data_IF_268974366102
#
_entry.id   IF_268974366102
#
_cell.length_a   1.000
_cell.length_b   1.000
_cell.length_c   1.000
_cell.angle_alpha   90.00
_cell.angle_beta   90.00
_cell.angle_gamma   90.00
#
_symmetry.space_group_name_H-M   'P 1'
#
loop_
_entity.id
_entity.type
_entity.pdbx_description
1 polymer ?
#
# COMPACT_ATOMS: atom_id res chain seq x y z
N UNK A 1 -5.46 22.51 -4.30
CA UNK A 1 -6.43 23.48 -3.71
C UNK A 1 -7.66 23.03 -3.61
N UNK A 2 -8.10 22.77 -4.46
CA UNK A 2 -9.56 22.56 -4.95
C UNK A 2 -9.67 20.90 -3.95
N UNK A 3 -9.32 20.24 -4.28
CA UNK A 3 -9.61 19.06 -2.84
C UNK A 3 -9.37 19.27 -1.37
N UNK A 4 -8.62 20.55 -0.95
CA UNK A 4 -8.77 20.75 0.53
C UNK A 4 -10.04 21.58 0.43
N UNK A 5 -9.80 22.68 -0.36
CA UNK A 5 -11.27 23.85 0.08
C UNK A 5 -12.51 22.73 0.02
N UNK A 6 -12.46 21.80 -0.78
CA UNK A 6 -13.68 20.90 -0.65
C UNK A 6 -13.84 19.90 0.71
N UNK A 7 -12.66 19.40 0.54
CA UNK A 7 -12.71 18.89 2.69
C UNK A 7 -12.84 19.80 3.65
N UNK A 8 -12.64 21.05 3.60
CA UNK A 8 -13.38 22.28 4.59
C UNK A 8 -14.23 22.36 4.41
N UNK A 9 -14.56 22.42 3.30
CA UNK A 9 -16.54 22.39 2.98
C UNK A 9 -17.21 21.28 3.73
N UNK A 10 -17.12 20.24 3.26
CA UNK A 10 -17.60 18.80 3.62
C UNK A 10 -17.72 18.84 5.27
N UNK A 11 -16.45 18.97 5.66
CA UNK A 11 -16.02 19.15 7.21
C UNK A 11 -17.10 20.04 8.18
N UNK A 12 -16.83 21.39 7.41
CA UNK A 12 -17.53 22.53 8.23
C UNK A 12 -19.12 22.40 8.16
N UNK A 13 -19.55 21.55 7.00
CA UNK A 13 -21.09 21.89 6.90
C UNK A 13 -21.79 21.09 8.19
N UNK A 14 -21.69 19.91 8.26
CA UNK A 14 -21.80 19.21 9.85
C UNK A 14 -21.71 19.86 11.14
N UNK A 15 -20.13 20.55 11.25
CA UNK A 15 -19.91 21.24 12.34
C UNK A 15 -20.42 22.84 12.42
N UNK A 16 -21.24 23.51 11.41
CA UNK A 16 -22.44 24.40 11.55
C UNK A 16 -23.50 24.19 11.66
N UNK A 17 -23.65 22.72 11.70
CA UNK A 17 -25.27 22.10 11.84
C UNK A 17 -24.68 21.61 13.19
N UNK A 18 -24.29 21.78 13.83
CA UNK A 18 -24.06 20.76 15.33
C UNK A 18 -24.23 19.77 15.43
N UNK A 19 -23.95 18.57 14.19
CA UNK A 19 -24.07 17.59 14.56
C UNK A 19 -22.98 16.42 15.11
N UNK A 20 -21.72 17.24 15.07
CA UNK A 20 -20.68 16.88 15.97
C UNK A 20 -20.83 16.59 17.30
N UNK A 21 -20.83 15.31 17.80
CA UNK A 21 -20.62 15.57 19.69
C UNK A 21 -20.30 14.26 20.07
N UNK A 22 -19.30 14.34 21.30
CA UNK A 22 -19.14 12.95 22.18
C UNK A 22 -20.46 11.63 22.20
N UNK A 23 -19.77 10.62 21.66
CA UNK A 23 -20.36 9.42 21.53
C UNK A 23 -19.99 8.98 22.89
N UNK A 24 -20.62 8.68 23.69
CA UNK A 24 -20.92 7.91 24.95
C UNK A 24 -20.36 6.30 25.07
N UNK A 25 -20.57 5.72 24.03
CA UNK A 25 -20.55 4.45 23.98
C UNK A 25 -19.11 3.73 23.52
N UNK A 26 -18.06 4.81 22.52
CA UNK A 26 -16.91 4.75 22.19
C UNK A 26 -15.85 6.05 22.51
N UNK A 27 -16.70 6.63 23.40
CA UNK A 27 -15.44 7.32 24.16
C UNK A 27 -15.07 8.70 23.00
N UNK A 28 -15.62 8.49 21.77
CA UNK A 28 -14.90 9.71 20.44
C UNK A 28 -15.73 10.38 20.30
N UNK A 29 -15.20 11.33 19.49
CA UNK A 29 -15.83 12.44 18.86
C UNK A 29 -16.70 12.47 17.40
N UNK A 30 -17.79 11.77 16.85
CA UNK A 30 -18.73 11.36 16.20
C UNK A 30 -20.21 11.95 15.81
N UNK A 31 -21.05 11.89 14.81
CA UNK A 31 -22.36 12.33 14.89
C UNK A 31 -22.88 12.00 15.94
N UNK A 32 -23.78 12.80 16.50
CA UNK A 32 -24.54 13.13 17.89
C UNK A 32 -25.77 12.30 17.19
N UNK A 33 -26.63 11.69 17.84
CA UNK A 33 -27.76 10.95 17.85
C UNK A 33 -27.80 10.04 16.96
N UNK A 34 -26.98 8.36 17.28
CA UNK A 34 -26.79 7.37 16.30
C UNK A 34 -28.18 6.89 16.76
N UNK A 35 -28.24 6.41 15.22
CA UNK A 35 -29.96 5.82 15.33
C UNK A 35 -30.84 6.25 14.33
N UNK A 36 -30.90 7.75 14.77
CA UNK A 36 -31.73 8.77 13.89
C UNK A 36 -31.51 8.82 12.34
N UNK A 37 -32.47 8.31 11.75
CA UNK A 37 -32.25 8.73 9.75
C UNK A 37 -31.86 9.45 9.57
N UNK A 38 -32.54 11.03 10.06
CA UNK A 38 -31.48 12.19 9.68
C UNK A 38 -30.39 12.21 10.00
N UNK A 39 -29.82 11.61 10.67
CA UNK A 39 -27.83 11.48 10.82
C UNK A 39 -27.24 10.49 9.67
N UNK A 40 -27.78 9.23 9.70
CA UNK A 40 -27.75 8.76 9.09
C UNK A 40 -27.75 9.07 7.05
N UNK A 41 -28.47 10.58 7.08
CA UNK A 41 -28.51 11.26 5.65
C UNK A 41 -27.04 11.77 6.04
N UNK A 42 -26.79 12.57 6.89
CA UNK A 42 -25.55 13.26 6.81
C UNK A 42 -24.31 12.93 6.75
N UNK A 43 -24.17 11.52 7.25
CA UNK A 43 -23.18 10.57 7.14
C UNK A 43 -22.57 10.28 5.97
N UNK A 44 -23.93 10.24 5.10
CA UNK A 44 -23.64 9.49 4.03
C UNK A 44 -23.24 10.26 3.19
N UNK A 45 -24.11 11.43 3.17
CA UNK A 45 -23.80 12.55 2.03
C UNK A 45 -22.65 13.54 2.10
N UNK A 46 -21.70 13.78 3.71
CA UNK A 46 -20.55 14.29 3.98
C UNK A 46 -19.22 13.28 4.32
N UNK A 47 -19.93 12.23 4.60
CA UNK A 47 -18.70 11.27 4.10
C UNK A 47 -18.76 9.66 3.36
N UNK A 48 -19.48 9.01 3.54
CA UNK A 48 -19.36 7.65 2.83
C UNK A 48 -19.69 8.20 1.29
N UNK A 49 -21.03 9.06 0.95
CA UNK A 49 -21.14 9.12 -0.03
C UNK A 49 -19.82 9.51 -1.21
N UNK A 50 -18.78 10.48 -1.05
CA UNK A 50 -18.00 11.37 -1.24
C UNK A 50 -17.00 9.87 -1.10
N UNK A 51 -16.60 9.37 -0.47
CA UNK A 51 -15.86 7.85 -0.35
C UNK A 51 -16.04 7.15 -1.87
N UNK A 52 -17.17 6.63 -1.53
CA UNK A 52 -17.84 5.64 -3.04
C UNK A 52 -18.10 6.45 -4.02
N UNK A 53 -18.47 7.58 -4.10
CA UNK A 53 -17.99 8.31 -6.02
C UNK A 53 -16.40 8.26 -5.72
N UNK A 54 -15.76 8.43 -4.64
CA UNK A 54 -14.16 8.70 -5.36
C UNK A 54 -13.77 7.14 -5.67
N UNK A 55 -14.03 6.08 -4.75
CA UNK A 55 -13.88 4.52 -5.53
C UNK A 55 -14.16 4.68 -7.25
N UNK A 56 -15.67 4.96 -7.41
CA UNK A 56 -16.27 4.30 -8.60
C UNK A 56 -15.53 5.34 -9.31
N UNK A 57 -15.09 6.44 -9.30
CA UNK A 57 -14.08 7.48 -10.10
C UNK A 57 -12.64 7.08 -10.26
N UNK A 58 -12.22 6.22 -9.15
CA UNK A 58 -11.09 5.53 -9.59
C UNK A 58 -10.54 4.09 -10.18
N UNK A 59 -12.40 3.48 -10.40
CA UNK A 59 -12.69 2.04 -10.97
C UNK A 59 -12.84 2.75 -12.60
N UNK A 60 -14.04 3.41 -12.50
CA UNK A 60 -14.32 3.79 -13.71
C UNK A 60 -12.44 3.75 -14.49
N UNK A 61 -11.67 5.20 -13.82
CA UNK A 61 -10.54 5.37 -15.09
C UNK A 61 -9.49 4.52 -14.94
N UNK A 62 -9.89 3.82 -14.12
CA UNK A 62 -8.37 2.59 -14.38
C UNK A 62 -9.09 1.17 -15.58
N UNK A 63 -10.42 1.12 -15.19
CA UNK A 63 -11.09 0.26 -16.36
C UNK A 63 -10.87 0.98 -17.65
N UNK A 64 -11.03 2.11 -17.82
CA UNK A 64 -10.52 2.75 -18.89
C UNK A 64 -8.95 2.65 -19.33
N UNK A 65 -7.99 2.76 -18.87
CA UNK A 65 -6.84 2.50 -18.90
C UNK A 65 -6.13 1.18 -19.54
N UNK A 66 -6.85 -0.24 -18.37
CA UNK A 66 -7.08 -1.29 -19.15
C UNK A 66 -7.40 -1.38 -20.57
N UNK A 67 -8.80 -0.92 -20.71
CA UNK A 67 -9.28 -1.04 -21.74
C UNK A 67 -8.55 -0.50 -23.13
N UNK A 68 -7.77 0.93 -22.25
CA UNK A 68 -6.77 1.09 -23.82
C UNK A 68 -5.67 0.44 -24.11
N UNK A 69 -4.87 -0.05 -22.94
CA UNK A 69 -3.74 -0.77 -22.95
C UNK A 69 -4.16 -1.75 -23.68
N UNK A 70 -5.25 -3.24 -23.56
CA UNK A 70 -5.31 -4.31 -24.13
C UNK A 70 -6.27 -3.76 -25.84
N UNK A 71 -6.07 -2.45 -26.21
CA UNK A 71 -6.40 -2.04 -27.77
C UNK A 71 -4.97 -2.04 -27.93
N UNK A 72 -4.47 -1.85 -27.56
CA UNK A 72 -2.42 -1.15 -28.10
C UNK A 72 -2.31 -2.50 -28.14
N UNK A 73 -1.86 -3.23 -27.49
CA UNK A 73 -1.25 -4.56 -27.57
C UNK A 73 -1.92 -5.52 -28.73
N UNK A 74 -3.44 -5.94 -28.76
CA UNK A 74 -4.33 -6.16 -29.87
C UNK A 74 -3.54 -5.87 -31.31
N UNK A 75 -3.43 -4.22 -31.31
CA UNK A 75 -2.64 -3.81 -32.60
C UNK A 75 -1.25 -4.16 -32.99
N UNK A 76 -0.32 -4.40 -32.19
CA UNK A 76 0.81 -5.14 -32.42
C UNK A 76 1.27 -6.09 -32.49
N UNK A 77 0.06 -7.16 -31.89
CA UNK A 77 -0.16 -8.62 -32.26
C UNK A 77 -0.45 -8.78 -33.86
N UNK A 78 -1.22 -7.86 -33.86
CA UNK A 78 -1.88 -8.25 -35.69
C UNK A 78 -0.36 -7.82 -36.72
N UNK A 79 0.10 -6.70 -36.07
CA UNK A 79 1.65 -6.40 -36.69
C UNK A 79 2.60 -7.67 -37.17
N UNK A 80 2.82 -8.25 -36.36
CA UNK A 80 3.82 -9.55 -36.04
C UNK A 80 3.07 -10.46 -36.78
N UNK A 81 2.27 -10.55 -37.26
CA UNK A 81 1.84 -11.73 -38.16
C UNK A 81 2.00 -11.66 -39.87
N UNK A 82 1.91 -10.60 -39.47
CA UNK A 82 2.47 -9.92 -41.18
C UNK A 82 4.18 -9.93 -41.45
N UNK A 83 4.80 -9.89 -40.46
CA UNK A 83 6.31 -9.86 -40.75
C UNK A 83 7.11 -11.26 -40.53
N UNK A 84 6.55 -12.16 -41.49
CA UNK A 84 7.36 -13.52 -41.40
C UNK A 84 8.41 -13.84 -42.33
N UNK A 85 8.97 -12.71 -42.25
CA UNK A 85 10.73 -12.84 -42.56
C UNK A 85 11.67 -12.02 -42.31
N UNK A 86 12.38 -12.57 -41.82
CA UNK A 86 13.93 -12.05 -41.56
C UNK A 86 14.26 -11.80 -39.95
N UNK A 87 14.71 -12.37 -39.20
CA UNK A 87 16.11 -12.02 -39.00
C UNK A 87 16.13 -11.43 -37.44
N UNK A 88 16.20 -12.10 -35.91
CA UNK A 88 16.77 -11.63 -34.55
C UNK A 88 16.03 -10.87 -33.79
N UNK A 89 14.95 -11.25 -33.83
CA UNK A 89 14.04 -10.81 -33.08
C UNK A 89 14.12 -11.20 -31.13
N UNK A 90 15.20 -10.80 -30.48
CA UNK A 90 15.33 -11.69 -28.53
C UNK A 90 15.14 -10.04 -28.01
N UNK A 91 14.86 -8.98 -28.14
CA UNK A 91 15.10 -8.10 -27.03
C UNK A 91 13.40 -7.79 -27.23
N UNK A 92 12.32 -7.82 -27.51
CA UNK A 92 10.76 -7.82 -27.47
C UNK A 92 10.32 -8.51 -25.87
N UNK A 93 10.62 -9.48 -25.73
CA UNK A 93 9.99 -10.28 -24.60
C UNK A 93 10.39 -9.28 -23.12
N UNK A 94 11.71 -9.02 -22.80
CA UNK A 94 11.84 -7.83 -21.59
C UNK A 94 11.15 -7.27 -21.53
N UNK A 95 10.98 -6.29 -22.41
CA UNK A 95 10.21 -5.11 -22.09
C UNK A 95 8.46 -5.61 -21.73
N UNK A 96 7.62 -6.41 -22.77
CA UNK A 96 6.34 -7.01 -22.20
C UNK A 96 5.98 -7.24 -20.70
N UNK A 97 7.01 -8.05 -19.76
CA UNK A 97 7.26 -8.58 -18.66
C UNK A 97 7.59 -6.96 -17.85
N UNK A 98 8.15 -6.34 -18.03
CA UNK A 98 8.53 -5.42 -17.43
C UNK A 98 7.32 -4.22 -17.12
N UNK A 99 6.82 -3.89 -18.43
CA UNK A 99 5.19 -3.19 -18.95
C UNK A 99 4.38 -4.13 -17.83
N UNK A 100 3.73 -5.29 -18.12
CA UNK A 100 2.53 -5.83 -17.39
C UNK A 100 3.00 -5.90 -16.01
N UNK A 101 3.90 -5.65 -15.20
CA UNK A 101 4.36 -5.64 -14.25
C UNK A 101 4.03 -4.44 -13.37
N UNK A 102 4.16 -3.08 -14.13
CA UNK A 102 3.76 -1.90 -14.28
C UNK A 102 2.09 -1.97 -13.92
N UNK A 103 1.66 -2.17 -14.85
CA UNK A 103 -0.29 -2.34 -15.03
C UNK A 103 -0.27 -2.86 -13.72
N UNK A 104 0.37 -4.00 -13.32
CA UNK A 104 -0.31 -4.69 -12.26
C UNK A 104 -0.33 -4.28 -10.93
N UNK A 105 0.78 -3.12 -10.72
CA UNK A 105 0.82 -2.73 -9.22
C UNK A 105 -0.10 -1.17 -9.60
N UNK A 106 -0.03 -0.61 -10.45
CA UNK A 106 -1.58 0.55 -10.76
C UNK A 106 -2.88 0.02 -10.54
N UNK A 107 -2.87 -1.52 -10.93
CA UNK A 107 -4.57 -2.09 -11.02
C UNK A 107 -4.76 -2.47 -9.09
N UNK A 108 -3.77 -2.58 -8.32
CA UNK A 108 -3.73 -2.38 -6.94
C UNK A 108 -4.49 -1.29 -6.38
N UNK A 109 -4.05 -0.19 -6.90
CA UNK A 109 -4.80 1.09 -6.08
C UNK A 109 -5.97 1.50 -5.73
N UNK A 110 -6.49 0.79 -6.93
CA UNK A 110 -7.98 1.15 -6.89
C UNK A 110 -8.91 0.25 -5.73
N UNK A 111 -8.10 -1.40 -5.90
CA UNK A 111 -8.62 -2.15 -4.57
C UNK A 111 -8.56 -1.76 -2.87
N UNK A 112 -7.65 -0.83 -2.75
CA UNK A 112 -7.50 -0.53 -1.27
C UNK A 112 -8.67 0.09 -1.37
N UNK A 113 -9.34 1.27 -1.70
CA UNK A 113 -10.77 1.79 -1.01
C UNK A 113 -11.81 0.71 -1.30
N UNK A 114 -12.00 -0.04 -1.70
CA UNK A 114 -12.94 -1.38 -1.99
C UNK A 114 -13.09 -2.26 -0.31
N UNK A 115 -11.94 -2.32 -0.32
CA UNK A 115 -11.90 -2.70 1.84
C UNK A 115 -12.53 -1.98 2.41
N UNK A 116 -12.77 -0.39 2.39
CA UNK A 116 -13.21 0.69 3.29
C UNK A 116 -15.13 0.71 2.78
N UNK A 117 -15.85 -0.32 1.99
CA UNK A 117 -17.15 -0.32 1.30
C UNK A 117 -18.17 -1.10 2.68
N UNK A 118 -17.06 -2.15 3.51
CA UNK A 118 -17.58 -2.95 4.23
C UNK A 118 -17.63 -1.74 5.42
N UNK A 119 -16.76 -1.00 5.89
CA UNK A 119 -17.70 -0.14 6.91
C UNK A 119 -18.84 0.85 6.79
N UNK A 120 -18.74 1.42 5.86
CA UNK A 120 -20.29 2.18 5.65
C UNK A 120 -21.41 0.97 5.78
N UNK A 121 -21.15 -0.17 4.52
CA UNK A 121 -22.54 -1.01 4.63
C UNK A 121 -22.60 -1.76 6.08
N UNK A 122 -21.69 -1.89 6.94
CA UNK A 122 -22.07 -1.98 8.48
C UNK A 122 -22.76 -1.16 9.39
N UNK A 123 -22.73 0.07 9.22
CA UNK A 123 -22.91 0.97 9.68
C UNK A 123 -24.55 0.93 9.42
N UNK A 124 -24.75 1.18 7.77
CA UNK A 124 -26.21 1.69 7.57
C UNK A 124 -27.06 0.17 7.88
N UNK A 125 -26.29 -1.02 7.59
CA UNK A 125 -26.79 -2.45 8.10
C UNK A 125 -27.54 -2.21 9.78
N UNK A 126 -26.44 -1.35 10.75
CA UNK A 126 -26.93 -1.47 12.05
C UNK A 126 -28.20 -0.30 12.18
N UNK A 127 -27.87 0.61 11.22
CA UNK A 127 -29.26 1.53 11.60
C UNK A 127 -30.20 0.90 11.25
N UNK A 128 -30.84 0.01 10.22
CA UNK A 128 -32.09 -0.52 9.58
C UNK A 128 -32.35 -1.94 10.41
N UNK A 129 -31.65 -2.29 11.27
CA UNK A 129 -31.83 -3.68 12.15
C UNK A 129 -31.42 -3.48 13.87
N UNK A 130 -30.93 -2.18 13.82
CA UNK A 130 -30.88 -2.05 15.10
C UNK A 130 -30.22 -2.73 16.48
N UNK A 131 -29.50 -3.65 15.46
CA UNK A 131 -28.72 -4.90 15.68
C UNK A 131 -27.61 -5.18 14.98
N UNK A 132 -26.31 -5.13 15.77
CA UNK A 132 -25.12 -5.60 14.75
C UNK A 132 -25.16 -7.26 15.21
N UNK A 133 -25.57 -7.87 14.02
CA UNK A 133 -24.86 -9.59 13.68
C UNK A 133 -23.44 -9.64 14.47
N UNK A 134 -22.95 -10.66 14.80
CA UNK A 134 -21.88 -10.92 14.71
C UNK A 134 -21.02 -10.90 13.79
N UNK A 135 -21.66 -11.66 12.78
CA UNK A 135 -20.88 -11.55 11.50
C UNK A 135 -20.48 -10.51 10.60
N UNK A 136 -21.19 -9.62 10.27
CA UNK A 136 -21.25 -8.25 9.61
C UNK A 136 -20.18 -7.55 10.61
N UNK A 137 -19.73 -7.56 11.98
CA UNK A 137 -18.92 -6.69 12.63
C UNK A 137 -17.89 -7.47 12.41
N UNK A 138 -17.69 -9.17 12.32
CA UNK A 138 -15.66 -10.06 11.69
C UNK A 138 -16.16 -8.94 10.36
N UNK A 139 -16.94 -9.12 9.65
CA UNK A 139 -16.47 -8.98 8.06
C UNK A 139 -15.88 -7.40 7.85
N UNK A 140 -15.88 -6.74 8.87
CA UNK A 140 -15.76 -5.30 9.09
C UNK A 140 -14.05 -5.12 9.51
N UNK A 141 -14.34 -6.15 10.80
CA UNK A 141 -12.77 -5.93 10.84
C UNK A 141 -11.83 -6.78 10.34
N UNK A 142 -11.90 -7.57 9.39
CA UNK A 142 -11.81 -8.34 8.31
C UNK A 142 -11.74 -7.10 7.29
N UNK A 143 -11.91 -6.65 7.03
CA UNK A 143 -12.15 -5.56 6.02
C UNK A 143 -11.11 -4.32 6.30
N UNK A 144 -11.12 -3.99 7.26
CA UNK A 144 -10.07 -2.85 7.90
C UNK A 144 -8.80 -3.40 7.95
N UNK A 145 -8.34 -4.69 8.82
CA UNK A 145 -7.41 -5.13 8.91
C UNK A 145 -6.90 -5.30 7.03
N UNK A 146 -7.57 -5.76 6.62
CA UNK A 146 -7.33 -5.96 4.60
C UNK A 146 -7.00 -4.57 4.44
N UNK A 147 -7.13 -3.68 4.53
CA UNK A 147 -7.28 -2.48 3.68
C UNK A 147 -5.70 -2.06 4.29
N UNK A 148 -5.28 -2.90 5.65
CA UNK A 148 -3.48 -2.47 6.14
C UNK A 148 -2.87 -3.33 5.33
N UNK A 149 -3.16 -4.30 5.13
CA UNK A 149 -2.15 -5.47 4.30
C UNK A 149 -1.76 -5.31 3.50
N UNK A 150 -3.51 -5.02 2.06
CA UNK A 150 -2.98 -4.56 1.29
C UNK A 150 -2.38 -3.73 1.05
N UNK A 151 -2.75 -2.00 1.11
CA UNK A 151 -1.40 -1.07 1.65
C UNK A 151 0.04 -1.56 1.57
N UNK A 152 -0.14 -2.41 2.79
CA UNK A 152 1.65 -3.00 2.89
C UNK A 152 2.36 -3.81 1.87
N UNK A 153 1.26 -4.15 1.49
CA UNK A 153 1.39 -5.32 -0.16
C UNK A 153 1.98 -4.75 -1.13
N UNK A 154 1.07 -3.36 -1.12
CA UNK A 154 1.48 -2.56 -2.81
C UNK A 154 3.17 -1.93 -2.23
N UNK A 155 2.83 -1.24 -0.88
CA UNK A 155 4.42 -0.66 -0.88
C UNK A 155 5.18 -1.68 -0.56
N UNK A 156 5.03 -3.42 -0.59
CA UNK A 156 6.41 -4.36 -0.83
C UNK A 156 6.57 -4.48 -2.02
N UNK A 157 6.00 -3.92 -3.36
CA UNK A 157 5.80 -4.17 -4.22
C UNK A 157 6.67 -3.19 -5.11
N UNK A 158 7.08 -2.22 -4.39
CA UNK A 158 7.72 -0.61 -5.11
C UNK A 158 8.85 -1.07 -5.96
N UNK A 159 9.27 -0.48 -6.54
CA UNK A 159 10.82 -0.69 -7.32
C UNK A 159 12.11 -0.07 -6.40
N UNK A 160 11.70 0.77 -5.45
CA UNK A 160 12.79 1.26 -4.45
C UNK A 160 13.40 -0.40 -3.63
N UNK A 161 11.84 -1.17 -3.28
CA UNK A 161 12.18 -2.11 -2.58
C UNK A 161 12.77 -3.36 -2.84
N UNK A 162 12.84 -2.99 -4.56
CA UNK A 162 12.59 -4.50 -5.35
C UNK A 162 14.37 -4.20 -6.29
N UNK A 163 14.59 -2.87 -5.72
CA UNK A 163 16.41 -2.43 -6.01
C UNK A 163 17.34 -2.96 -5.38
N UNK A 164 16.50 -2.67 -4.06
CA UNK A 164 17.50 -3.54 -2.91
C UNK A 164 16.95 -4.38 -2.27
N UNK A 165 16.54 -5.29 -3.25
CA UNK A 165 16.20 -6.57 -2.39
C UNK A 165 17.42 -7.94 -2.52
N UNK A 166 18.55 -7.69 -3.22
CA UNK A 166 19.23 -8.86 -2.83
C UNK A 166 19.43 -8.90 -1.13
N UNK A 167 19.49 -8.15 -0.61
CA UNK A 167 19.81 -7.64 1.00
C UNK A 167 18.48 -8.21 1.74
N UNK A 168 17.55 -7.23 1.50
CA UNK A 168 16.19 -7.87 2.16
C UNK A 168 15.35 -9.13 2.35
N UNK A 169 15.56 -10.26 1.41
CA UNK A 169 14.97 -11.22 1.35
C UNK A 169 15.98 -11.98 2.31
N UNK A 170 17.30 -11.78 2.12
CA UNK A 170 18.32 -12.51 3.26
C UNK A 170 18.22 -11.99 4.86
N UNK A 171 17.74 -10.46 4.58
CA UNK A 171 17.72 -9.92 6.24
C UNK A 171 16.57 -10.70 6.61
N UNK A 172 15.25 -10.54 5.75
CA UNK A 172 14.11 -11.20 6.31
C UNK A 172 14.02 -12.68 6.57
N UNK A 173 14.91 -13.78 6.29
CA UNK A 173 15.23 -14.78 6.05
C UNK A 173 16.33 -15.04 7.32
N UNK A 174 17.26 -14.15 7.99
CA UNK A 174 17.51 -13.47 9.22
C UNK A 174 16.84 -13.69 10.12
N UNK A 175 16.18 -12.95 10.01
CA UNK A 175 15.37 -12.43 10.91
C UNK A 175 13.89 -13.37 11.36
N UNK A 176 13.41 -14.09 10.72
CA UNK A 176 12.75 -15.07 10.93
C UNK A 176 13.40 -16.65 11.68
N UNK A 177 14.62 -16.54 11.19
CA UNK A 177 15.68 -17.34 11.85
C UNK A 177 16.25 -17.30 13.18
N UNK A 178 16.21 -15.64 13.50
CA UNK A 178 16.62 -15.26 14.49
C UNK A 178 15.06 -15.61 15.42
N UNK A 179 13.71 -15.09 14.84
CA UNK A 179 12.90 -15.03 15.62
C UNK A 179 12.23 -16.57 16.30
N UNK A 180 12.73 -17.75 14.99
CA UNK A 180 12.48 -19.24 15.14
C UNK A 180 13.41 -20.30 16.17
N UNK A 181 14.25 -19.63 15.60
CA UNK A 181 15.86 -20.18 17.28
C UNK A 181 15.55 -19.43 18.50
N UNK A 182 15.06 -18.03 18.30
CA UNK A 182 15.15 -17.17 19.89
C UNK A 182 13.99 -18.14 20.41
N UNK A 183 14.15 -19.37 20.76
CA UNK A 183 13.20 -20.22 22.08
C UNK A 183 13.05 -19.23 23.58
N UNK A 184 12.00 -18.71 23.86
CA UNK A 184 11.86 -18.27 25.19
C UNK A 184 12.63 -18.56 26.17
N UNK A 185 13.81 -18.33 26.51
CA UNK A 185 14.67 -19.03 27.85
C UNK A 185 13.64 -18.70 28.61
N UNK A 186 12.60 -20.02 29.28
CA UNK A 186 11.90 -19.90 30.45
C UNK A 186 12.59 -20.24 31.36
N UNK A 187 13.02 -18.96 31.76
CA UNK A 187 13.95 -18.37 33.15
C UNK A 187 12.79 -18.90 33.79
N UNK A 188 12.92 -20.48 34.40
CA UNK A 188 12.02 -20.48 35.54
C UNK A 188 13.17 -19.99 36.90
N UNK A 189 11.88 -18.94 37.14
CA UNK A 189 12.19 -18.25 38.39
C UNK A 189 11.93 -19.14 39.65
N UNK A 190 13.28 -19.70 39.64
CA UNK A 190 13.17 -20.09 41.17
C UNK A 190 13.40 -18.35 41.83
N UNK A 191 12.78 -18.55 42.97
CA UNK A 191 13.44 -17.31 43.56
C UNK A 191 14.12 -17.94 45.16
N UNK A 192 15.37 -17.47 44.69
CA UNK A 192 16.52 -16.77 46.27
C UNK A 192 15.77 -16.34 46.76
N UNK A 193 15.44 -16.06 47.84
CA UNK A 193 15.76 -14.73 48.71
C UNK A 193 16.88 -14.67 48.57
N UNK A 194 17.74 -13.47 48.95
CA UNK A 194 18.73 -12.85 49.92
C UNK A 194 19.14 -11.78 49.14
N UNK A 195 18.91 -10.50 50.10
CA UNK A 195 19.76 -9.25 50.71
C UNK A 195 21.18 -9.15 49.85
N UNK A 196 21.02 -7.46 49.48
CA UNK A 196 22.34 -6.98 50.03
C UNK A 196 24.04 -7.05 49.21
N UNK A 197 23.80 -5.93 48.54
CA UNK A 197 25.32 -5.41 48.52
C UNK A 197 25.30 -4.68 46.64
N UNK A 198 25.19 -3.67 46.68
CA UNK A 198 26.58 -2.26 46.71
C UNK A 198 27.30 -2.85 46.47
N UNK A 199 28.64 -2.66 44.95
CA UNK A 199 29.47 -2.00 45.18
C UNK A 199 29.94 -1.57 43.82
N UNK A 200 30.92 -0.17 42.73
CA UNK A 200 31.21 0.04 42.09
C UNK A 200 32.41 -0.36 41.30
N UNK A 201 32.24 0.13 40.60
CA UNK A 201 33.91 0.26 39.39
C UNK A 201 34.77 -0.12 38.66
N UNK A 202 35.18 0.17 37.82
CA UNK A 202 36.31 -0.02 36.89
C UNK A 202 35.40 -0.23 35.31
N UNK A 203 35.66 1.41 34.95
CA UNK A 203 37.05 1.39 33.83
C UNK A 203 37.97 0.47 33.46
N UNK A 204 38.35 0.27 31.67
CA UNK A 204 39.11 -0.59 30.91
C UNK A 204 38.83 -0.18 29.54
N UNK A 205 39.75 0.58 29.39
CA UNK A 205 40.11 0.92 27.95
C UNK A 205 41.04 -0.33 26.57
N UNK A 206 40.61 -0.24 25.54
CA UNK A 206 41.70 -1.07 24.45
C UNK A 206 40.40 -0.68 23.40
N UNK A 207 41.08 -0.17 22.37
CA UNK A 207 41.94 0.46 21.28
C UNK A 207 41.65 -0.95 20.13
N UNK A 208 41.78 -0.60 18.70
CA UNK A 208 41.99 -0.65 17.44
C UNK A 208 42.47 -2.14 17.00
N UNK A 209 41.74 -2.54 15.75
CA UNK A 209 42.48 -2.34 14.37
C UNK A 209 41.66 -2.75 13.38
N UNK A 210 41.64 -2.11 12.01
CA UNK A 210 40.91 -2.43 10.67
C UNK A 210 41.79 -3.54 10.08
N UNK A 211 40.80 -4.29 9.33
CA UNK A 211 41.38 -5.21 8.49
C UNK A 211 40.26 -5.05 7.51
N UNK A 212 41.63 -4.39 6.16
CA UNK A 212 41.03 -4.28 4.50
C UNK A 212 40.65 -5.51 4.01
N UNK A 213 39.87 -5.55 3.51
CA UNK A 213 39.27 -6.44 2.91
C UNK A 213 39.27 -6.15 1.27
N UNK A 214 40.66 -6.57 0.67
CA UNK A 214 40.47 -5.78 -1.31
C UNK A 214 39.26 -6.73 -2.28
N UNK A 215 38.18 -5.97 -2.06
CA UNK A 215 37.28 -6.16 -3.25
C UNK A 215 37.64 -5.83 -4.78
N UNK A 216 37.49 -7.10 -5.62
CA UNK A 216 38.24 -6.93 -7.18
C UNK A 216 37.30 -6.69 -7.86
N UNK A 217 37.35 -5.63 -7.93
CA UNK A 217 36.59 -4.55 -9.74
C UNK A 217 36.91 -5.62 -10.70
N UNK A 218 35.31 -5.18 -10.53
CA UNK A 218 34.96 -6.59 -12.42
C UNK A 218 33.51 -5.95 -12.76
N UNK A 219 33.78 -4.50 -13.54
CA UNK A 219 32.45 -3.69 -13.49
C UNK A 219 32.04 -3.16 -14.53
N UNK A 220 32.74 -3.75 -15.40
CA UNK A 220 33.16 -3.04 -17.25
C UNK A 220 32.07 -3.74 -18.37
N UNK A 221 31.24 -4.75 -17.52
CA UNK A 221 30.14 -4.93 -18.75
C UNK A 221 28.56 -4.65 -18.80
N UNK A 222 28.25 -3.90 -17.29
CA UNK A 222 26.51 -3.48 -17.51
C UNK A 222 26.31 -2.42 -17.99
N UNK A 223 27.44 -1.03 -18.19
CA UNK A 223 26.84 0.08 -17.79
C UNK A 223 26.31 0.45 -19.67
N UNK A 224 26.53 -0.62 -20.92
CA UNK A 224 26.13 -0.30 -21.95
C UNK A 224 24.36 -0.60 -22.28
N UNK A 225 23.80 -1.20 -21.62
CA UNK A 225 22.22 -1.87 -20.99
C UNK A 225 21.31 -1.04 -20.72
N UNK A 226 21.77 -0.07 -19.66
CA UNK A 226 21.37 0.30 -18.52
C UNK A 226 21.30 1.98 -19.28
N UNK A 227 22.22 2.42 -19.73
CA UNK A 227 21.11 3.80 -20.37
C UNK A 227 20.24 3.87 -21.33
N UNK A 228 19.98 2.87 -22.53
CA UNK A 228 18.74 2.62 -23.20
C UNK A 228 17.39 2.69 -22.96
N UNK A 229 17.36 1.71 -21.52
CA UNK A 229 16.22 1.36 -20.74
C UNK A 229 15.98 2.43 -20.38
N UNK A 230 16.56 3.73 -19.65
CA UNK A 230 16.46 5.06 -18.72
C UNK A 230 15.44 5.64 -19.51
N UNK A 231 16.06 6.24 -20.77
CA UNK A 231 15.82 6.90 -21.95
C UNK A 231 14.21 6.34 -22.43
N UNK A 232 13.99 5.16 -22.80
CA UNK A 232 12.79 5.01 -23.42
C UNK A 232 11.66 4.94 -21.93
N UNK A 233 12.15 4.89 -20.92
CA UNK A 233 11.59 5.14 -19.47
C UNK A 233 10.92 6.49 -19.21
N UNK A 234 12.15 7.49 -19.73
CA UNK A 234 11.43 8.87 -19.60
C UNK A 234 10.67 9.12 -20.84
N UNK A 235 10.78 8.41 -21.86
CA UNK A 235 9.88 8.68 -23.05
C UNK A 235 8.27 8.62 -22.95
N UNK A 236 8.34 7.38 -22.17
CA UNK A 236 7.08 6.29 -21.84
C UNK A 236 6.29 7.76 -20.50
N UNK A 237 7.27 7.62 -20.23
CA UNK A 237 6.54 8.96 -18.82
C UNK A 237 6.17 10.22 -19.07
N UNK A 238 6.83 10.54 -19.87
CA UNK A 238 6.52 11.68 -20.63
C UNK A 238 4.78 11.94 -21.61
N UNK A 239 5.07 11.07 -21.88
CA UNK A 239 4.40 10.84 -22.96
C UNK A 239 2.46 10.36 -22.29
N UNK A 240 2.87 9.84 -21.03
CA UNK A 240 1.60 9.13 -19.93
C UNK A 240 1.23 10.49 -19.66
N UNK A 241 2.42 11.60 -18.85
CA UNK A 241 2.07 12.30 -18.46
C UNK A 241 1.15 13.75 -18.76
N UNK A 242 1.96 13.77 -20.42
CA UNK A 242 0.89 14.20 -21.39
C UNK A 242 -0.69 14.07 -21.85
N UNK A 243 -0.75 12.71 -21.76
CA UNK A 243 -2.09 12.31 -22.30
C UNK A 243 -2.54 12.51 -20.88
N UNK A 244 -2.57 11.99 -19.73
CA UNK A 244 -3.00 12.54 -18.70
C UNK A 244 -3.76 13.99 -18.45
N UNK A 245 -2.88 14.71 -18.84
CA UNK A 245 -3.31 16.45 -18.78
C UNK A 245 -4.41 16.75 -20.01
N UNK A 246 -4.65 15.74 -21.07
CA UNK A 246 -5.45 15.94 -22.09
C UNK A 246 -6.57 15.55 -21.36
N UNK A 247 -6.89 15.02 -20.59
CA UNK A 247 -7.94 14.26 -19.72
C UNK A 247 -8.74 14.94 -18.67
#
# INVERSE_FOLDING_TARGET
>A
MFAFSFALLLSLLPAAANIYGLDELTGGCWYRGAGQQYILIWEWTTFFGWMDASILYCAIVIIMIIRKLNLVAKQFDTLDFSSTSRSSSHLPLISKARISSVVRRVMWYPVLPVAQIFGGFTQTYYHINHEIPYVVLLICFIGLSLQGLLNALVFSQDIAVTLSQPSLLEWLRYMLLIKIFSFPKTTSRVNPSNNLSSINSSVGNKLSAPSVLVEKDNSDKQNVVQGSSIELTEKISEEIVTTLRRL
#
